data_IF_469881812396
#
_entry.id   IF_469881812396
#
_cell.length_a   1.000
_cell.length_b   1.000
_cell.length_c   1.000
_cell.angle_alpha   90.00
_cell.angle_beta   90.00
_cell.angle_gamma   90.00
#
_symmetry.space_group_name_H-M   'P 1'
#
loop_
_entity.id
_entity.type
_entity.pdbx_description
1 polymer ?
#
# COMPACT_ATOMS: atom_id res chain seq x y z
N UNK A 1 -9.12 -8.65 -12.65
CA UNK A 1 -7.51 -7.72 -12.86
C UNK A 1 -8.50 -7.12 -12.27
N UNK A 2 -7.36 -6.48 -10.97
CA UNK A 2 -7.55 -5.13 -9.78
C UNK A 2 -6.64 -4.20 -10.47
N UNK A 3 -7.52 -3.15 -10.51
CA UNK A 3 -6.91 -2.01 -11.03
C UNK A 3 -6.68 -1.32 -9.57
N UNK A 4 -5.42 -0.16 -9.34
CA UNK A 4 -5.14 0.71 -8.26
C UNK A 4 -4.81 2.05 -8.68
N UNK A 5 -6.24 2.95 -8.56
CA UNK A 5 -5.93 4.54 -8.60
C UNK A 5 -4.82 4.87 -7.46
N UNK A 6 -3.45 5.11 -7.71
CA UNK A 6 -2.42 5.74 -6.58
C UNK A 6 -1.09 6.41 -6.49
N UNK A 7 -0.32 6.52 -5.95
CA UNK A 7 0.78 6.61 -6.16
C UNK A 7 2.06 5.77 -5.76
N UNK A 8 2.73 5.17 -6.59
CA UNK A 8 3.88 4.78 -6.66
C UNK A 8 4.91 5.53 -5.65
N UNK A 9 5.76 4.27 -4.58
CA UNK A 9 6.77 4.84 -3.94
C UNK A 9 7.97 3.79 -4.46
N UNK A 10 8.61 4.84 -5.51
CA UNK A 10 9.81 4.33 -5.76
C UNK A 10 11.30 3.86 -5.02
N UNK A 11 11.74 2.89 -5.23
CA UNK A 11 12.95 2.91 -4.17
C UNK A 11 13.99 3.99 -3.83
N UNK A 12 14.24 4.67 -4.80
CA UNK A 12 14.92 5.96 -4.97
C UNK A 12 14.43 7.27 -4.02
N UNK A 13 13.09 6.94 -3.81
CA UNK A 13 12.54 7.94 -3.01
C UNK A 13 12.78 7.32 -1.42
N UNK A 14 12.17 6.07 -1.42
CA UNK A 14 12.35 5.33 -0.66
C UNK A 14 13.72 5.61 0.40
N UNK A 15 14.21 5.05 -0.59
CA UNK A 15 16.04 5.45 0.34
C UNK A 15 16.06 6.70 0.59
N UNK A 16 15.97 7.53 -0.16
CA UNK A 16 15.78 8.75 0.22
C UNK A 16 15.49 9.21 2.00
N UNK A 17 14.17 9.11 1.26
CA UNK A 17 13.28 9.31 2.86
C UNK A 17 13.59 8.15 4.43
N UNK A 18 14.58 6.92 3.60
CA UNK A 18 14.98 6.43 5.46
C UNK A 18 16.22 6.90 5.72
N UNK A 19 17.26 7.72 4.82
CA UNK A 19 18.23 8.62 5.04
C UNK A 19 18.03 9.41 5.77
N UNK A 20 17.15 10.70 5.22
CA UNK A 20 16.80 11.65 5.56
C UNK A 20 16.04 11.96 7.15
N UNK A 21 15.35 10.60 7.51
CA UNK A 21 14.31 10.55 8.85
C UNK A 21 15.89 9.59 10.01
N UNK A 22 16.71 9.39 9.22
CA UNK A 22 17.86 7.90 10.02
C UNK A 22 17.39 6.85 10.69
N UNK A 23 16.43 6.48 9.51
CA UNK A 23 15.57 5.21 9.68
C UNK A 23 16.21 3.93 10.21
N UNK A 24 17.21 3.21 9.53
CA UNK A 24 18.46 2.83 9.47
C UNK A 24 19.30 3.12 10.17
N UNK A 25 20.43 2.45 11.52
CA UNK A 25 21.38 3.20 12.13
C UNK A 25 22.97 2.53 11.72
N UNK A 26 22.53 1.47 10.66
CA UNK A 26 23.82 1.01 9.96
C UNK A 26 24.20 1.76 8.46
N UNK A 27 24.91 2.70 8.59
CA UNK A 27 25.20 3.69 7.16
C UNK A 27 26.09 2.48 5.86
N UNK A 28 25.85 1.00 6.25
CA UNK A 28 26.48 0.59 4.95
C UNK A 28 25.04 -0.46 4.72
N UNK A 29 23.92 -0.17 4.94
CA UNK A 29 22.36 -0.96 5.01
C UNK A 29 22.45 -1.11 3.33
N UNK A 30 22.37 -2.34 3.30
CA UNK A 30 21.88 -2.30 1.83
C UNK A 30 20.74 -1.58 1.22
N UNK A 31 20.27 -1.36 -0.50
CA UNK A 31 19.32 -0.77 -0.63
C UNK A 31 18.05 -1.06 -0.28
N UNK A 32 17.90 -2.57 -0.41
CA UNK A 32 16.50 -3.17 0.23
C UNK A 32 15.94 -3.03 1.67
N UNK A 33 16.59 -2.96 2.56
CA UNK A 33 16.67 -2.44 4.05
C UNK A 33 16.46 -1.06 4.40
N UNK A 34 17.17 0.33 3.53
CA UNK A 34 16.90 0.96 3.04
C UNK A 34 14.90 1.25 2.89
N UNK A 35 14.62 0.25 2.09
CA UNK A 35 13.33 0.70 1.27
C UNK A 35 12.20 0.05 2.52
N UNK A 36 12.65 -1.04 2.98
CA UNK A 36 11.69 -1.85 4.14
C UNK A 36 11.65 -0.64 4.50
N UNK A 37 12.59 -0.15 4.94
CA UNK A 37 12.36 0.94 6.84
C UNK A 37 11.44 2.13 6.09
N UNK A 38 11.57 3.07 4.96
CA UNK A 38 11.26 4.00 4.74
C UNK A 38 9.60 3.64 4.55
N UNK A 39 8.84 2.36 3.73
CA UNK A 39 7.84 1.78 3.66
C UNK A 39 6.69 1.68 4.95
N UNK A 40 7.82 0.91 5.74
CA UNK A 40 7.13 1.01 7.21
C UNK A 40 6.92 2.26 7.97
N UNK A 41 8.03 3.08 7.85
CA UNK A 41 8.11 4.56 8.68
C UNK A 41 6.62 4.78 8.02
N UNK A 42 6.77 5.26 6.51
CA UNK A 42 5.46 5.95 6.00
C UNK A 42 4.42 5.62 6.13
N UNK A 43 4.08 4.40 6.32
CA UNK A 43 3.20 3.30 7.08
C UNK A 43 2.47 3.94 8.70
N UNK A 44 3.22 4.01 9.48
CA UNK A 44 3.11 3.89 10.34
C UNK A 44 2.53 5.50 10.47
N UNK A 45 3.15 6.41 9.70
CA UNK A 45 2.85 8.25 9.78
C UNK A 45 1.78 8.85 8.95
N UNK A 46 1.68 7.77 8.07
CA UNK A 46 0.18 8.24 6.93
C UNK A 46 -0.77 7.11 7.94
N UNK A 47 -0.89 6.21 8.81
CA UNK A 47 -1.79 5.44 9.51
C UNK A 47 -2.33 4.43 8.49
N UNK A 48 -1.13 3.55 8.42
CA UNK A 48 -1.48 2.30 7.10
C UNK A 48 -2.85 3.03 6.17
N UNK A 49 -2.22 3.62 5.27
CA UNK A 49 -2.88 3.95 4.05
C UNK A 49 -2.29 2.06 3.23
N UNK A 50 -3.91 2.12 2.69
CA UNK A 50 -3.84 1.06 1.81
C UNK A 50 -2.14 0.54 1.12
N UNK A 51 -2.01 -0.06 0.44
CA UNK A 51 -1.14 0.10 -0.36
C UNK A 51 -1.01 -1.29 -0.79
N UNK A 52 -0.70 -2.00 -2.30
CA UNK A 52 -0.79 -2.95 -3.48
C UNK A 52 0.37 -2.57 -4.39
N UNK A 53 1.38 -3.81 -4.17
CA UNK A 53 2.26 -4.50 -5.25
C UNK A 53 1.71 -4.32 -6.71
N UNK A 54 2.23 -2.93 -7.52
CA UNK A 54 1.81 -3.23 -9.04
C UNK A 54 2.50 -2.83 -9.83
N UNK A 55 2.36 -3.17 -11.03
CA UNK A 55 3.04 -3.06 -12.40
C UNK A 55 3.27 -1.90 -12.14
N UNK A 56 4.56 -0.74 -12.69
CA UNK A 56 4.55 0.15 -13.13
C UNK A 56 5.77 0.42 -14.39
N UNK A 57 4.94 0.45 -15.98
CA UNK A 57 6.02 0.15 -16.36
C UNK A 57 6.46 -1.08 -16.70
N UNK A 58 7.32 -1.61 -16.35
CA UNK A 58 8.26 -2.90 -16.59
C UNK A 58 8.74 -3.82 -14.85
N UNK A 59 8.60 -2.86 -14.31
CA UNK A 59 8.81 -3.30 -12.70
C UNK A 59 7.55 -3.10 -11.73
N UNK A 60 7.97 -4.24 -10.84
CA UNK A 60 6.76 -3.87 -9.80
C UNK A 60 6.93 -2.97 -8.95
N UNK A 61 5.94 -2.03 -8.32
CA UNK A 61 6.32 -1.08 -7.23
C UNK A 61 5.20 -0.94 -6.43
N UNK A 62 5.33 -0.80 -4.96
CA UNK A 62 4.92 -1.10 -3.81
C UNK A 62 4.02 0.65 -4.25
N UNK A 63 2.74 0.78 -4.57
CA UNK A 63 1.22 1.92 -5.15
C UNK A 63 0.56 1.84 -3.29
N UNK A 64 0.62 2.83 -3.02
CA UNK A 64 0.00 3.59 -2.34
C UNK A 64 -1.28 4.26 -2.84
N UNK A 65 -2.63 3.49 -2.68
CA UNK A 65 -4.05 3.54 -2.79
C UNK A 65 -4.41 4.42 -2.53
N UNK A 66 -4.90 5.36 -3.52
CA UNK A 66 -6.55 6.25 -3.64
C UNK A 66 -7.52 5.32 -3.81
N UNK A 67 -7.35 4.61 -4.91
CA UNK A 67 -8.59 4.08 -5.33
C UNK A 67 -8.71 2.66 -5.69
N UNK A 68 -8.65 1.61 -5.37
CA UNK A 68 -9.06 0.19 -5.92
C UNK A 68 -10.23 -0.17 -6.12
N UNK A 69 -10.11 -0.77 -7.46
CA UNK A 69 -11.11 -1.60 -8.35
C UNK A 69 -10.98 -3.13 -8.39
N UNK A 70 -11.79 -3.40 -7.72
CA UNK A 70 -11.66 -4.66 -7.76
C UNK A 70 -12.86 -5.89 -8.73
N UNK A 71 -13.02 -5.15 -10.22
CA UNK A 71 -13.46 -5.84 -11.02
C UNK A 71 -12.64 -5.63 -11.96
N UNK A 72 -12.95 -7.16 -12.10
CA UNK A 72 -12.30 -7.93 -13.75
C UNK A 72 -12.65 -7.45 -14.99
N UNK A 73 -11.77 -6.41 -15.31
CA UNK A 73 -11.90 -5.46 -16.79
C UNK A 73 -10.36 -5.65 -17.72
N UNK A 74 -9.91 -5.69 -18.23
CA UNK A 74 -8.91 -5.09 -19.40
C UNK A 74 -7.97 -3.78 -19.38
N UNK A 75 -9.19 -2.60 -18.54
CA UNK A 75 -8.74 -1.36 -18.66
C UNK A 75 -9.22 -0.66 -17.55
N UNK A 76 -8.16 0.33 -17.02
CA UNK A 76 -8.63 0.68 -15.74
C UNK A 76 -9.69 1.56 -16.39
N UNK A 77 -10.58 1.66 -14.70
CA UNK A 77 -12.11 2.60 -14.32
C UNK A 77 -11.77 4.05 -15.46
N UNK A 78 -12.63 4.35 -16.08
CA UNK A 78 -12.92 5.73 -16.45
C UNK A 78 -14.04 6.46 -15.26
N UNK A 79 -14.45 5.99 -14.30
CA UNK A 79 -15.29 6.17 -13.70
C UNK A 79 -14.78 5.17 -11.92
N UNK A 80 -14.90 6.49 -11.28
CA UNK A 80 -14.89 6.00 -9.90
C UNK A 80 -15.85 6.47 -8.76
N UNK A 81 -15.58 5.80 -8.01
CA UNK A 81 -17.33 5.91 -7.00
C UNK A 81 -16.27 6.02 -5.61
N UNK A 82 -17.14 7.71 -5.79
CA UNK A 82 -16.33 8.39 -4.43
C UNK A 82 -16.59 7.95 -3.22
N UNK A 83 -17.12 6.78 -2.49
CA UNK A 83 -17.14 6.53 -1.77
C UNK A 83 -16.04 5.17 -1.61
N UNK A 84 -15.38 5.19 -2.59
CA UNK A 84 -14.37 4.14 -2.32
C UNK A 84 -12.57 4.77 -2.29
N UNK A 85 -12.94 6.37 -2.43
CA UNK A 85 -11.81 7.37 -2.78
C UNK A 85 -11.02 7.26 -1.54
N UNK A 86 -10.46 7.41 -1.55
CA UNK A 86 -9.10 7.95 0.16
C UNK A 86 -9.60 9.05 0.43
N UNK A 87 -9.99 9.73 1.62
CA UNK A 87 -10.52 11.01 1.83
C UNK A 87 -9.22 12.23 1.62
N UNK A 88 -9.96 12.99 1.74
CA UNK A 88 -9.09 14.65 1.64
C UNK A 88 -7.55 14.16 2.95
N UNK A 89 -7.93 14.26 4.40
CA UNK A 89 -7.56 14.28 4.87
C UNK A 89 -6.21 13.11 5.12
N UNK A 90 -6.44 12.09 4.42
CA UNK A 90 -5.50 10.49 4.47
C UNK A 90 -4.68 11.23 3.33
N UNK A 91 -5.12 11.64 2.32
CA UNK A 91 -4.04 12.16 1.21
C UNK A 91 -3.10 13.44 1.78
N UNK A 92 -3.31 13.87 2.39
CA UNK A 92 -2.61 14.96 3.10
C UNK A 92 -1.67 14.39 4.20
N UNK A 93 -2.19 13.45 4.35
CA UNK A 93 -1.28 12.76 5.80
C UNK A 93 -0.35 11.96 4.55
N UNK A 94 -0.29 11.50 4.22
CA UNK A 94 0.46 10.55 3.16
C UNK A 94 1.58 11.60 2.19
N UNK A 95 1.00 12.82 1.71
CA UNK A 95 1.67 13.98 1.12
C UNK A 95 2.90 14.70 1.95
N UNK A 96 2.50 14.36 3.26
CA UNK A 96 3.68 14.82 4.62
C UNK A 96 5.33 13.79 4.69
N UNK A 97 4.78 12.82 3.81
CA UNK A 97 5.77 11.66 4.49
C UNK A 97 6.35 10.78 3.36
N UNK A 98 6.17 10.85 1.86
CA UNK A 98 6.12 10.75 0.20
C UNK A 98 6.05 11.86 -0.51
N UNK A 99 6.90 11.70 -1.64
CA UNK A 99 6.41 12.63 -2.52
C UNK A 99 4.84 12.04 -3.74
N UNK A 100 3.93 12.49 -4.13
CA UNK A 100 2.82 12.09 -4.55
C UNK A 100 3.20 12.42 -6.18
N UNK A 101 4.47 11.61 -6.57
CA UNK A 101 4.66 11.82 -7.99
C UNK A 101 3.56 10.99 -8.83
N UNK A 102 3.50 10.84 -10.31
CA UNK A 102 3.26 9.98 -11.11
C UNK A 102 1.87 9.31 -10.80
N UNK A 103 0.68 10.31 -10.24
CA UNK A 103 -0.31 9.50 -9.39
C UNK A 103 -0.95 8.85 -10.87
N UNK A 104 -1.95 7.72 -10.94
CA UNK A 104 -2.05 7.37 -12.20
C UNK A 104 -2.72 5.56 -11.77
N UNK A 105 -3.29 5.31 -12.95
CA UNK A 105 -4.21 3.92 -12.69
C UNK A 105 -2.97 2.94 -12.79
N UNK A 106 -2.38 1.79 -11.95
CA UNK A 106 -1.85 0.24 -12.26
C UNK A 106 -2.46 -0.50 -12.19
N UNK A 107 -2.04 -1.88 -12.76
CA UNK A 107 -2.53 -2.85 -12.81
C UNK A 107 -1.83 -3.55 -11.45
N UNK A 108 -2.86 -4.27 -10.31
CA UNK A 108 -1.82 -5.32 -9.26
C UNK A 108 -1.44 -6.67 -10.02
N UNK A 109 -0.28 -6.95 -9.34
CA UNK A 109 0.96 -8.01 -9.71
C UNK A 109 0.30 -8.93 -8.95
N UNK A 110 -0.94 -9.77 -9.38
CA UNK A 110 -1.54 -11.06 -8.37
C UNK A 110 -0.88 -12.26 -8.94
N UNK A 111 0.33 -11.98 -10.17
CA UNK A 111 0.75 -13.20 -11.20
C UNK A 111 0.00 -13.59 -12.20
N UNK A 112 -1.41 -12.84 -11.99
CA UNK A 112 -2.46 -13.34 -13.50
C UNK A 112 -1.63 -12.54 -14.87
N UNK A 113 -0.78 -11.44 -14.62
CA UNK A 113 -0.53 -11.06 -15.92
C UNK A 113 1.02 -10.32 -15.55
N UNK A 114 1.80 -10.25 -16.61
CA UNK A 114 3.37 -9.34 -16.71
C UNK A 114 2.95 -8.23 -17.78
N UNK A 115 3.96 -7.30 -17.90
CA UNK A 115 3.64 -6.51 -19.21
C UNK A 115 4.35 -7.18 -20.69
N UNK A 116 5.15 -8.26 -21.00
CA UNK A 116 6.23 -9.14 -21.54
C UNK A 116 5.62 -10.12 -21.96
N UNK A 117 4.62 -10.70 -20.90
CA UNK A 117 3.99 -11.71 -21.80
C UNK A 117 2.45 -11.76 -21.63
N UNK A 118 1.85 -10.32 -20.88
CA UNK A 118 0.17 -10.90 -21.17
C UNK A 118 -0.43 -11.36 -19.88
N UNK A 119 -1.33 -11.80 -20.31
CA UNK A 119 -2.47 -12.58 -19.42
C UNK A 119 -1.02 -14.11 -19.37
N UNK A 120 -1.51 -14.25 -17.93
CA UNK A 120 -0.80 -15.93 -17.66
C UNK A 120 -1.53 -17.01 -17.64
N UNK A 121 -3.06 -16.63 -17.40
CA UNK A 121 -3.91 -18.09 -17.17
C UNK A 121 -4.56 -17.97 -19.05
N UNK A 122 -4.47 -19.36 -19.56
CA UNK A 122 -5.51 -19.15 -20.92
C UNK A 122 -6.42 -19.43 -20.30
N UNK A 123 -7.46 -18.30 -21.21
CA UNK A 123 -8.57 -18.63 -21.24
C UNK A 123 -9.20 -20.26 -21.53
N UNK A 124 -10.07 -20.65 -20.73
CA UNK A 124 -10.41 -22.11 -20.76
C UNK A 124 -10.35 -22.69 -22.35
N UNK A 125 -9.08 -23.65 -22.50
CA UNK A 125 -9.13 -24.16 -23.98
C UNK A 125 -10.17 -25.44 -23.37
N UNK A 126 -11.32 -25.41 -24.53
CA UNK A 126 -12.58 -26.41 -24.12
C UNK A 126 -12.01 -27.32 -24.54
N UNK A 127 -11.61 -28.70 -23.62
CA UNK A 127 -10.31 -29.82 -23.87
C UNK A 127 -11.17 -30.81 -23.84
N UNK A 128 -12.11 -30.92 -24.53
CA UNK A 128 -12.48 -32.88 -24.76
C UNK A 128 -12.34 -33.66 -24.12
N UNK A 129 -13.73 -34.00 -23.69
CA UNK A 129 -13.65 -34.91 -22.59
C UNK A 129 -14.05 -36.61 -23.14
N UNK A 130 -12.72 -36.71 -23.72
CA UNK A 130 -12.55 -37.93 -24.72
C UNK A 130 -11.96 -39.34 -23.32
N UNK A 131 -12.68 -39.75 -23.02
CA UNK A 131 -13.08 -40.97 -22.65
C UNK A 131 -12.59 -42.01 -23.27
N UNK A 132 -11.34 -42.38 -23.17
CA UNK A 132 -10.35 -43.37 -23.98
C UNK A 132 -9.48 -44.04 -23.28
N UNK A 133 -9.70 -45.18 -22.30
CA UNK A 133 -9.55 -46.54 -21.94
C UNK A 133 -7.51 -46.87 -21.47
N UNK A 134 -7.93 -46.91 -20.32
CA UNK A 134 -6.72 -47.96 -19.48
C UNK A 134 -5.52 -48.46 -19.98
N UNK A 135 -4.61 -49.11 -19.21
CA UNK A 135 -3.65 -49.89 -19.26
C UNK A 135 -1.90 -49.38 -19.38
N UNK A 136 -1.30 -49.69 -18.41
CA UNK A 136 0.41 -49.72 -18.02
C UNK A 136 0.64 -50.16 -17.07
N UNK A 137 0.22 -50.97 -16.67
CA UNK A 137 0.70 -51.28 -14.98
C UNK A 137 2.41 -51.66 -15.46
N UNK A 138 2.96 -51.19 -13.78
CA UNK A 138 4.34 -52.34 -13.18
C UNK A 138 5.54 -51.65 -13.02
N UNK A 139 5.73 -51.38 -11.35
CA UNK A 139 7.16 -51.82 -10.66
C UNK A 139 7.92 -51.38 -10.76
N UNK A 140 9.19 -51.16 -10.20
CA UNK A 140 9.17 -51.16 -8.41
C UNK A 140 10.56 -50.57 -8.03
N UNK A 141 10.86 -50.70 -6.57
CA UNK A 141 11.97 -50.27 -5.99
C UNK A 141 12.29 -48.68 -5.73
N UNK A 142 12.32 -48.43 -4.98
CA UNK A 142 13.14 -48.68 -3.58
C UNK A 142 14.41 -47.66 -3.43
N UNK A 143 14.52 -46.61 -2.18
CA UNK A 143 15.63 -46.59 -1.50
C UNK A 143 14.92 -45.41 -0.29
N UNK A 144 15.41 -46.58 0.74
CA UNK A 144 15.16 -45.20 2.04
C UNK A 144 16.59 -44.11 1.96
N UNK A 145 16.30 -43.09 2.66
CA UNK A 145 17.13 -43.24 3.68
C UNK A 145 16.68 -41.72 4.55
N UNK A 146 16.27 -42.33 6.36
CA UNK A 146 15.88 -41.55 7.14
C UNK A 146 16.61 -40.50 7.29
N UNK A 147 16.97 -39.14 7.91
CA UNK A 147 16.69 -38.54 8.68
C UNK A 147 16.31 -37.33 9.75
N UNK A 148 16.34 -37.85 11.01
CA UNK A 148 15.22 -37.04 12.17
C UNK A 148 16.35 -35.63 12.76
N UNK A 149 15.59 -34.62 12.44
CA UNK A 149 16.30 -33.76 13.34
C UNK A 149 15.08 -32.75 14.26
N UNK A 150 14.64 -32.90 15.24
CA UNK A 150 13.18 -32.39 15.76
C UNK A 150 13.68 -30.55 16.17
N UNK A 151 12.85 -29.76 16.33
CA UNK A 151 12.88 -28.22 16.78
C UNK A 151 11.73 -28.18 17.80
N UNK A 152 12.19 -28.02 19.14
CA UNK A 152 11.35 -28.00 20.34
C UNK A 152 10.91 -26.54 20.33
N UNK A 153 9.67 -26.24 20.28
CA UNK A 153 9.26 -24.56 20.63
C UNK A 153 8.28 -24.81 22.02
N UNK A 154 9.53 -24.57 22.57
CA UNK A 154 8.70 -24.19 23.87
C UNK A 154 8.01 -22.84 24.07
N UNK A 155 6.89 -23.00 24.77
CA UNK A 155 5.82 -22.10 24.80
C UNK A 155 5.99 -21.62 26.04
N UNK A 156 6.31 -20.29 26.34
CA UNK A 156 6.63 -19.38 27.47
C UNK A 156 6.08 -18.21 27.28
N UNK A 157 5.30 -17.12 27.21
CA UNK A 157 4.95 -16.33 28.71
C UNK A 157 3.62 -15.89 28.62
N UNK A 158 2.85 -16.13 29.26
CA UNK A 158 2.12 -15.55 30.03
C UNK A 158 2.17 -13.69 30.52
N UNK A 159 1.51 -13.24 30.02
CA UNK A 159 0.53 -11.95 31.17
C UNK A 159 -0.59 -11.48 30.48
N UNK A 160 -1.68 -11.78 31.19
CA UNK A 160 -2.84 -11.18 31.44
C UNK A 160 -2.23 -9.87 32.65
N UNK A 161 -3.30 -8.70 33.05
CA UNK A 161 -4.15 -8.19 33.53
C UNK A 161 -4.36 -6.76 33.11
N UNK A 162 -5.64 -6.46 33.73
CA UNK A 162 -6.47 -5.42 33.44
C UNK A 162 -5.80 -4.42 34.14
N UNK A 163 -6.47 -3.32 34.00
CA UNK A 163 -6.22 -2.09 34.45
C UNK A 163 -6.92 -0.66 33.86
N UNK A 164 -7.90 -0.65 34.51
CA UNK A 164 -8.90 0.41 34.17
C UNK A 164 -8.54 1.63 35.07
N UNK A 165 -8.56 2.78 34.70
CA UNK A 165 -9.34 3.67 35.60
C UNK A 165 -9.30 5.11 34.93
N UNK A 166 -10.33 5.26 34.52
CA UNK A 166 -11.10 6.56 34.26
C UNK A 166 -10.38 7.66 35.48
N UNK A 167 -10.64 9.03 35.34
CA UNK A 167 -10.77 9.99 35.71
C UNK A 167 -10.98 11.16 35.51
N UNK A 168 -11.99 11.87 35.98
CA UNK A 168 -12.66 13.11 34.88
C UNK A 168 -12.19 14.56 35.52
N UNK A 169 -11.91 15.37 34.97
CA UNK A 169 -12.18 17.40 35.69
C UNK A 169 -10.88 18.14 35.83
N UNK A 170 -10.35 19.20 35.54
CA UNK A 170 -11.56 20.42 35.39
C UNK A 170 -10.53 21.76 35.78
N UNK A 171 -10.62 22.44 35.04
CA UNK A 171 -10.47 23.76 35.41
C UNK A 171 -8.78 24.50 36.41
N UNK A 172 -8.62 25.47 34.97
CA UNK A 172 -8.48 27.04 35.20
C UNK A 172 -7.11 27.38 36.86
N UNK A 173 -6.18 27.96 36.11
CA UNK A 173 -5.26 29.06 36.78
C UNK A 173 -5.08 30.35 35.63
N UNK A 174 -5.62 31.55 35.83
CA UNK A 174 -5.23 32.67 35.01
C UNK A 174 -4.19 33.55 35.05
N UNK A 175 -3.62 33.47 33.66
CA UNK A 175 -2.62 35.34 33.21
C UNK A 175 -1.79 35.67 34.40
N UNK A 176 -0.81 35.94 33.59
CA UNK A 176 0.38 37.02 33.68
C UNK A 176 0.60 37.86 32.90
N UNK A 177 0.56 38.95 32.14
CA UNK A 177 0.76 40.17 30.79
C UNK A 177 2.35 39.64 30.64
N UNK A 178 2.80 39.84 29.23
CA UNK A 178 4.19 40.14 29.26
C UNK A 178 4.66 39.64 27.51
N UNK A 179 4.15 40.75 26.79
CA UNK A 179 4.63 40.89 25.21
C UNK A 179 4.84 39.71 24.71
N UNK A 180 4.15 39.12 23.63
CA UNK A 180 4.56 38.59 22.43
C UNK A 180 4.31 39.32 20.80
N UNK A 181 5.19 39.61 20.41
CA UNK A 181 4.54 40.34 19.12
C UNK A 181 4.23 39.39 18.31
N UNK A 182 3.23 40.30 17.58
CA UNK A 182 2.47 39.35 16.73
C UNK A 182 3.01 39.39 15.17
N UNK A 183 3.37 38.26 14.98
CA UNK A 183 3.70 37.64 14.04
C UNK A 183 2.37 37.27 12.94
N UNK A 184 2.28 38.08 12.13
CA UNK A 184 1.48 37.86 10.91
C UNK A 184 2.21 36.86 10.14
N UNK A 185 2.37 35.65 10.49
CA UNK A 185 2.01 34.82 9.10
C UNK A 185 1.05 34.20 8.71
N UNK A 186 1.25 35.40 7.43
CA UNK A 186 0.29 34.56 6.24
C UNK A 186 0.42 33.45 5.75
N UNK A 187 -0.28 32.12 6.41
CA UNK A 187 -0.08 30.89 6.17
C UNK A 187 -1.13 30.20 5.72
N UNK A 188 -2.97 30.57 5.56
CA UNK A 188 -3.90 29.84 5.43
C UNK A 188 -4.84 30.30 3.95
N UNK A 189 -3.92 30.39 3.00
CA UNK A 189 -4.48 30.12 1.83
C UNK A 189 -3.57 29.52 0.36
N UNK A 190 -2.78 28.95 1.25
CA UNK A 190 -1.75 28.07 -0.29
C UNK A 190 -1.72 26.87 -0.04
N UNK A 191 -2.74 25.90 1.13
CA UNK A 191 -2.47 24.92 1.21
C UNK A 191 -4.03 24.22 0.46
N UNK A 192 -4.99 24.46 0.30
CA UNK A 192 -6.29 24.08 -0.26
C UNK A 192 -5.94 24.18 -1.67
N UNK A 193 -4.93 24.80 -2.26
CA UNK A 193 -4.79 24.61 -3.56
C UNK A 193 -4.23 23.64 -4.29
N UNK A 194 -3.20 22.88 -3.59
CA UNK A 194 -2.74 21.99 -3.74
C UNK A 194 -2.95 20.56 -3.41
N UNK A 195 -4.28 20.35 -2.34
CA UNK A 195 -4.87 19.25 -2.91
C UNK A 195 -5.97 19.15 -4.08
N UNK A 196 -6.56 20.16 -4.43
CA UNK A 196 -7.65 20.23 -5.14
C UNK A 196 -6.81 20.31 -6.60
N UNK A 197 -5.70 21.15 -6.51
CA UNK A 197 -4.80 20.17 -7.80
C UNK A 197 -4.96 19.16 -7.61
N UNK A 198 -3.72 18.19 -6.63
CA UNK A 198 -3.25 17.09 -6.67
C UNK A 198 -4.89 15.91 -6.65
N UNK A 199 -5.64 16.26 -6.65
CA UNK A 199 -6.86 15.28 -6.81
C UNK A 199 -7.98 15.69 -7.69
N UNK A 200 -7.83 16.91 -8.21
CA UNK A 200 -8.66 16.93 -9.40
C UNK A 200 -7.72 17.53 -10.82
N UNK A 201 -6.82 17.78 -10.85
CA UNK A 201 -6.18 17.60 -12.41
C UNK A 201 -6.02 16.76 -13.20
N UNK A 202 -5.00 15.50 -12.00
CA UNK A 202 -5.00 14.50 -12.68
C UNK A 202 -6.23 13.51 -12.71
N UNK A 203 -7.18 13.85 -11.80
CA UNK A 203 -8.24 13.03 -12.05
C UNK A 203 -9.08 13.69 -13.05
N UNK A 204 -9.51 14.39 -12.91
CA UNK A 204 -10.60 15.18 -14.17
C UNK A 204 -9.97 14.91 -15.29
N UNK A 205 -8.80 15.12 -16.36
CA UNK A 205 -8.23 14.65 -17.57
C UNK A 205 -8.68 13.31 -17.99
N UNK A 206 -8.90 12.16 -16.87
CA UNK A 206 -9.20 10.52 -17.33
C UNK A 206 -10.28 10.08 -16.34
N UNK A 207 -10.76 10.43 -15.29
CA UNK A 207 -11.56 10.04 -14.77
C UNK A 207 -12.78 11.25 -13.94
N UNK A 208 -14.35 10.71 -14.45
CA UNK A 208 -15.17 11.40 -13.64
C UNK A 208 -15.63 10.61 -12.65
N UNK A 209 -15.66 11.61 -11.71
CA UNK A 209 -16.55 10.84 -10.41
C UNK A 209 -17.99 10.59 -10.45
N UNK A 210 -18.31 9.74 -9.85
CA UNK A 210 -19.70 9.25 -9.99
C UNK A 210 -20.07 9.04 -8.17
N UNK A 211 -21.50 8.91 -7.68
CA UNK A 211 -22.06 8.51 -6.45
C UNK A 211 -22.60 7.21 -6.86
N UNK A 212 -22.45 6.31 -5.53
CA UNK A 212 -22.22 4.94 -5.63
C UNK A 212 -23.95 4.34 -6.05
N UNK A 213 -24.21 3.48 -6.74
CA UNK A 213 -25.98 3.13 -7.15
C UNK A 213 -26.28 3.15 -6.03
N UNK A 214 -27.97 3.41 -5.77
CA UNK A 214 -28.59 3.25 -4.57
C UNK A 214 -29.28 1.80 -4.10
#
# INVERSE_FOLDING_TARGET
>A
MTWIYGWPLYDQDAVEIARRNGLVKDPSAGRSRLVEAAQLWVQSKARFPRMLCCWVGDTTELVYAAYVDYRDREHPPRKVIREGLMSKKEAYRLARYMPLKDGGWYRHCDGSWCPWLGERWPKDEDGDDSDDEESGESSDEGSDEEDDQGSDCGESNSSSEDGSNEDTDSDNVTVIDGYCQRFQASAEEHTDLVADMLLAKDFDEYCSMVAAPP
#
